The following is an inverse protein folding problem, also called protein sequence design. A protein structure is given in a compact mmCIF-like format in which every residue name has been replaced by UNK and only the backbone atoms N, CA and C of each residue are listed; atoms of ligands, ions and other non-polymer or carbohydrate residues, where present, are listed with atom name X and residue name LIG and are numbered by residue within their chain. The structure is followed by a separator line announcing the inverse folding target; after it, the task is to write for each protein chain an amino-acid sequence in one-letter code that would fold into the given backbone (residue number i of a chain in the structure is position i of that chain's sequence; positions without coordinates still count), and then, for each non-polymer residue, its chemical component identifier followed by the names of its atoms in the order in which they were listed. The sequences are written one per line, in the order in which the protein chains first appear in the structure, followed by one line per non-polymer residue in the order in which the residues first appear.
data_IF_850821216958
#
_entry.id   IF_850821216958
#
_cell.length_a   1.000
_cell.length_b   1.000
_cell.length_c   1.000
_cell.angle_alpha   90.00
_cell.angle_beta   90.00
_cell.angle_gamma   90.00
#
_symmetry.space_group_name_H-M   'P 1'
#
loop_
_entity.id
_entity.type
_entity.pdbx_description
1 polymer ?
#
# COMPACT_ATOMS: atom_id res chain seq x y z
N UNK A 1 7.14 -17.36 -18.77
CA UNK A 1 7.19 -15.84 -18.48
C UNK A 1 8.70 -15.09 -18.71
N UNK A 2 8.68 -14.34 -19.86
CA UNK A 2 10.35 -13.40 -20.76
C UNK A 2 10.81 -13.11 -19.30
N UNK A 3 12.09 -12.43 -19.23
CA UNK A 3 12.12 -11.84 -18.61
C UNK A 3 11.88 -10.04 -18.32
N UNK A 4 11.65 -9.77 -19.19
CA UNK A 4 10.81 -8.39 -19.35
C UNK A 4 9.32 -8.65 -18.31
N UNK A 5 8.70 -9.65 -18.80
CA UNK A 5 7.38 -9.45 -17.73
C UNK A 5 7.65 -9.91 -16.61
N UNK A 6 8.60 -10.29 -16.03
CA UNK A 6 8.92 -10.69 -14.65
C UNK A 6 9.14 -9.06 -13.93
N UNK A 7 9.63 -8.12 -14.89
CA UNK A 7 10.38 -6.83 -14.36
C UNK A 7 8.89 -5.52 -14.53
N UNK A 8 8.07 -6.21 -15.17
CA UNK A 8 6.67 -5.23 -14.93
C UNK A 8 6.08 -4.56 -13.64
N UNK A 9 6.35 -3.36 -13.64
CA UNK A 9 6.01 -2.30 -12.39
C UNK A 9 4.53 -1.77 -13.12
N UNK A 10 3.57 -2.08 -11.93
CA UNK A 10 1.90 -1.35 -12.04
C UNK A 10 2.35 -0.39 -11.05
N UNK A 11 2.25 1.01 -10.73
CA UNK A 11 1.90 2.30 -9.57
C UNK A 11 0.43 2.18 -9.92
N UNK A 12 0.06 2.51 -8.39
CA UNK A 12 -1.55 2.73 -7.71
C UNK A 12 -0.99 3.49 -6.72
N UNK A 13 -1.89 4.84 -6.57
CA UNK A 13 -1.41 5.79 -6.32
C UNK A 13 -3.26 6.02 -5.56
N UNK A 14 -2.89 6.14 -3.83
CA UNK A 14 -4.22 6.83 -3.41
C UNK A 14 -4.12 8.25 -3.10
N UNK A 15 -5.31 9.22 -4.25
CA UNK A 15 -5.00 10.89 -3.80
C UNK A 15 -5.84 11.10 -3.37
N UNK A 16 -6.03 12.11 -2.37
CA UNK A 16 -7.19 13.07 -1.97
C UNK A 16 -7.04 14.32 -2.63
N UNK A 17 -6.31 15.21 -2.05
CA UNK A 17 -5.77 16.80 -2.85
C UNK A 17 -4.32 16.86 -3.23
N UNK A 18 -3.44 15.87 -2.81
CA UNK A 18 -2.37 15.90 -3.40
C UNK A 18 -1.81 16.53 -4.99
N UNK A 19 -0.55 17.36 -5.21
CA UNK A 19 0.00 17.12 -6.66
C UNK A 19 0.73 15.99 -6.93
N UNK A 20 0.28 15.33 -8.15
CA UNK A 20 0.79 14.08 -8.50
C UNK A 20 1.23 14.48 -9.79
N UNK A 21 2.04 15.66 -10.26
CA UNK A 21 2.82 16.27 -11.50
C UNK A 21 4.28 15.11 -11.05
N UNK A 22 4.61 14.60 -10.00
CA UNK A 22 5.36 14.17 -9.69
C UNK A 22 5.79 12.44 -10.44
N UNK A 23 4.58 12.17 -11.01
CA UNK A 23 4.43 10.61 -11.39
C UNK A 23 5.31 11.28 -13.31
N UNK A 24 5.12 12.33 -13.53
CA UNK A 24 5.84 12.59 -14.85
C UNK A 24 7.71 12.35 -14.90
N UNK A 25 8.05 12.02 -13.54
CA UNK A 25 9.34 12.03 -13.16
C UNK A 25 9.81 10.67 -12.85
N UNK A 26 8.75 10.29 -12.36
CA UNK A 26 8.38 8.99 -11.96
C UNK A 26 8.44 7.71 -13.11
N UNK A 27 8.19 7.77 -14.18
CA UNK A 27 8.17 7.54 -15.26
C UNK A 27 8.03 5.63 -14.98
N UNK A 28 6.47 5.70 -14.66
CA UNK A 28 6.25 4.25 -14.66
C UNK A 28 4.74 4.36 -14.79
N UNK A 29 3.70 3.40 -15.71
CA UNK A 29 2.54 3.33 -15.67
C UNK A 29 1.88 2.22 -14.55
N UNK A 30 0.86 3.03 -14.23
CA UNK A 30 -0.10 3.00 -13.14
C UNK A 30 -1.66 3.60 -13.33
N UNK A 31 -2.08 3.79 -11.75
CA UNK A 31 -3.13 4.16 -11.65
C UNK A 31 -3.09 5.32 -10.84
N UNK A 32 -3.72 6.42 -10.98
CA UNK A 32 -4.15 7.38 -9.66
C UNK A 32 -5.72 7.21 -9.30
N UNK A 33 -5.77 7.04 -7.96
CA UNK A 33 -7.08 6.72 -7.85
C UNK A 33 -7.24 7.84 -7.03
N UNK A 34 -8.48 8.61 -7.48
CA UNK A 34 -8.59 9.85 -7.08
C UNK A 34 -9.71 10.04 -5.93
N UNK A 35 -10.01 10.38 -4.69
CA UNK A 35 -10.56 10.29 -4.06
C UNK A 35 -11.04 11.99 -3.28
N UNK A 36 -10.21 12.63 -3.60
CA UNK A 36 -10.94 14.43 -3.91
C UNK A 36 -11.29 15.19 -5.17
N UNK A 37 -11.01 16.29 -5.31
CA UNK A 37 -11.47 17.75 -6.03
C UNK A 37 -10.67 16.81 -7.94
N UNK A 38 -11.48 16.85 -8.52
CA UNK A 38 -11.03 16.43 -10.09
C UNK A 38 -9.92 17.19 -10.52
N UNK A 39 -8.95 16.08 -10.63
CA UNK A 39 -7.69 16.75 -11.98
C UNK A 39 -7.29 17.58 -13.07
N UNK A 40 -7.12 18.54 -13.16
CA UNK A 40 -7.22 19.10 -14.58
C UNK A 40 -6.80 17.52 -15.49
N UNK A 41 -7.08 17.92 -16.80
CA UNK A 41 -7.11 16.97 -17.54
C UNK A 41 -5.83 17.24 -18.12
N UNK A 42 -4.67 16.54 -18.68
CA UNK A 42 -3.39 16.22 -19.40
C UNK A 42 -2.44 16.20 -18.38
N UNK A 43 -3.27 16.05 -16.55
CA UNK A 43 -1.73 16.22 -15.73
C UNK A 43 -1.36 15.20 -15.66
N UNK A 44 -1.97 14.03 -15.97
CA UNK A 44 -0.97 12.86 -15.89
C UNK A 44 -0.29 12.47 -17.09
N UNK A 45 0.75 12.33 -17.44
CA UNK A 45 1.75 11.41 -17.91
C UNK A 45 1.10 10.26 -18.68
N UNK A 46 1.86 9.82 -20.03
CA UNK A 46 1.20 8.85 -20.97
C UNK A 46 1.33 7.09 -19.97
N UNK A 47 0.48 6.22 -20.13
CA UNK A 47 0.52 5.51 -19.37
C UNK A 47 -0.01 5.33 -17.85
N UNK A 48 0.26 6.78 -17.33
CA UNK A 48 -1.09 6.28 -15.94
C UNK A 48 -2.14 6.93 -16.44
N UNK A 49 -3.49 6.45 -16.05
CA UNK A 49 -4.64 6.84 -15.98
C UNK A 49 -5.43 7.02 -14.57
N UNK A 50 -6.60 7.80 -14.82
CA UNK A 50 -7.10 7.93 -13.56
C UNK A 50 -8.78 7.23 -12.96
N UNK A 51 -9.13 6.92 -11.94
CA UNK A 51 -10.07 5.88 -11.80
C UNK A 51 -10.58 7.07 -10.58
N UNK A 52 -11.73 7.31 -10.26
CA UNK A 52 -12.16 7.92 -9.11
C UNK A 52 -12.74 7.11 -8.03
N UNK A 53 -12.72 7.24 -7.13
CA UNK A 53 -13.18 6.67 -5.85
C UNK A 53 -13.98 7.33 -4.79
N UNK A 54 -14.62 6.91 -4.04
CA UNK A 54 -15.31 7.91 -3.00
C UNK A 54 -14.12 8.17 -1.73
N UNK A 55 -13.83 9.00 -1.08
CA UNK A 55 -13.04 9.55 -0.22
C UNK A 55 -13.27 8.45 1.46
N UNK A 56 -13.04 7.09 0.98
CA UNK A 56 -13.22 5.97 2.08
C UNK A 56 -12.18 5.82 2.71
N UNK A 57 -11.70 5.45 3.94
CA UNK A 57 -11.22 4.26 4.15
C UNK A 57 -9.48 4.58 4.00
N UNK A 58 -9.34 5.91 4.04
CA UNK A 58 -7.59 6.44 3.72
C UNK A 58 -7.00 5.66 2.57
N UNK A 59 -5.45 5.41 2.40
CA UNK A 59 -5.03 4.09 1.31
C UNK A 59 -5.49 2.98 0.90
N UNK A 60 -5.76 1.91 2.27
CA UNK A 60 -6.45 0.78 2.16
C UNK A 60 -7.25 0.82 1.32
N UNK A 61 -8.53 1.79 1.48
CA UNK A 61 -9.50 1.35 0.65
C UNK A 61 -9.05 1.51 -0.93
N UNK A 62 -7.96 2.02 -1.34
CA UNK A 62 -7.71 2.58 -2.75
C UNK A 62 -6.81 0.93 -2.93
N UNK A 63 -6.08 0.81 -2.20
CA UNK A 63 -4.94 -0.03 -2.38
C UNK A 63 -6.14 -1.39 -2.19
N UNK A 64 -7.01 -1.82 -1.94
CA UNK A 64 -7.88 -3.06 -1.68
C UNK A 64 -8.79 -3.19 -3.01
N UNK A 65 -9.60 -1.97 -3.04
CA UNK A 65 -10.38 -1.96 -4.53
C UNK A 65 -9.70 -2.27 -6.05
N UNK A 66 -7.94 -1.68 -5.88
CA UNK A 66 -7.80 -2.12 -7.33
C UNK A 66 -6.85 -3.38 -7.09
N UNK A 67 -7.10 -4.02 -6.02
CA UNK A 67 -6.18 -5.29 -6.08
C UNK A 67 -7.51 -6.49 -6.80
N UNK A 68 -8.66 -5.94 -5.95
CA UNK A 68 -9.83 -6.56 -6.32
C UNK A 68 -9.88 -6.83 -7.38
N UNK A 69 -10.46 -5.73 -8.50
CA UNK A 69 -10.93 -5.16 -9.67
C UNK A 69 -9.75 -5.61 -10.70
N UNK A 70 -8.40 -5.66 -10.51
CA UNK A 70 -7.31 -6.29 -11.17
C UNK A 70 -6.82 -7.53 -10.59
N UNK A 71 -7.00 -8.59 -9.86
CA UNK A 71 -6.56 -9.48 -9.11
C UNK A 71 -6.13 -10.56 -10.37
N UNK A 72 -7.46 -11.22 -11.47
CA UNK A 72 -6.37 -12.08 -12.09
C UNK A 72 -5.35 -11.28 -13.23
N UNK A 73 -5.12 -9.97 -13.34
CA UNK A 73 -4.24 -8.99 -14.13
C UNK A 73 -2.81 -8.33 -13.76
N UNK A 74 -2.76 -8.64 -12.02
CA UNK A 74 -1.79 -7.67 -11.72
C UNK A 74 -0.43 -7.28 -12.66
N UNK A 75 0.05 -7.07 -12.42
CA UNK A 75 1.59 -6.70 -13.37
C UNK A 75 2.10 -7.73 -11.76
N UNK A 76 3.54 -7.72 -12.76
CA UNK A 76 5.16 -8.73 -12.17
C UNK A 76 4.92 -8.06 -10.51
N UNK A 77 5.05 -6.84 -10.71
CA UNK A 77 5.23 -5.94 -9.32
C UNK A 77 4.22 -4.58 -9.53
N UNK A 78 3.48 -5.05 -7.85
CA UNK A 78 2.38 -3.61 -7.77
C UNK A 78 2.92 -2.68 -6.86
N UNK A 79 3.36 -1.17 -7.30
CA UNK A 79 3.82 -0.23 -6.50
C UNK A 79 2.80 0.74 -5.71
N UNK A 80 2.48 0.23 -4.35
CA UNK A 80 1.23 1.21 -3.71
C UNK A 80 2.26 2.19 -3.18
N UNK A 81 1.52 3.99 -3.71
CA UNK A 81 1.92 4.90 -2.63
C UNK A 81 0.83 6.18 -2.21
N UNK A 82 1.10 6.62 -1.49
CA UNK A 82 -0.03 7.65 -1.39
C UNK A 82 0.67 8.71 -2.35
N UNK A 83 -0.88 10.13 -2.47
CA UNK A 83 -0.35 11.13 -3.42
C UNK A 83 0.84 11.95 -3.17
N UNK A 84 1.66 11.57 -2.03
CA UNK A 84 2.66 12.45 -1.48
C UNK A 84 3.25 11.46 -0.82
N UNK A 85 4.28 10.54 -1.14
CA UNK A 85 4.63 9.76 -0.25
C UNK A 85 6.05 10.26 0.10
N UNK A 86 6.91 11.38 -0.36
CA UNK A 86 8.21 11.73 -0.26
C UNK A 86 8.26 12.32 0.89
N UNK A 87 7.61 12.34 1.93
CA UNK A 87 7.87 12.84 3.73
C UNK A 87 8.48 11.50 4.47
N UNK A 88 7.73 10.67 3.84
CA UNK A 88 8.27 9.46 4.36
C UNK A 88 9.64 8.30 4.02
N UNK A 89 9.97 8.63 2.75
CA UNK A 89 11.16 7.75 1.97
C UNK A 89 12.33 7.98 2.67
N UNK A 90 12.49 9.37 3.40
CA UNK A 90 14.10 9.57 3.64
C UNK A 90 13.99 9.99 5.12
N UNK A 91 14.90 10.01 5.73
CA UNK A 91 15.09 10.78 6.74
C UNK A 91 14.80 12.48 7.02
N UNK A 92 14.31 12.47 7.80
CA UNK A 92 14.06 14.19 8.20
C UNK A 92 15.52 15.35 7.40
N UNK A 93 16.10 14.37 8.24
CA UNK A 93 18.03 15.24 8.23
C UNK A 93 18.78 14.96 6.83
N UNK A 94 18.29 14.07 5.55
CA UNK A 94 18.81 13.56 4.61
C UNK A 94 17.95 14.69 3.57
N UNK A 95 18.87 14.75 2.02
CA UNK A 95 17.81 15.31 0.99
C UNK A 95 16.65 14.67 0.51
N UNK A 96 15.80 15.28 0.24
CA UNK A 96 14.34 14.00 0.12
C UNK A 96 14.71 13.45 -1.33
N UNK A 97 14.35 12.05 -1.23
CA UNK A 97 14.01 11.44 -2.36
C UNK A 97 13.25 12.28 -3.73
N UNK A 98 13.90 12.00 -4.94
CA UNK A 98 13.45 12.50 -5.84
C UNK A 98 12.58 11.59 -6.43
N UNK A 99 11.47 12.18 -7.64
CA UNK A 99 10.34 11.56 -7.95
C UNK A 99 11.44 10.30 -8.52
N UNK A 100 12.28 10.92 -9.71
CA UNK A 100 12.81 10.08 -10.54
C UNK A 100 13.99 9.37 -9.49
N UNK A 101 14.97 9.44 -8.53
CA UNK A 101 15.41 8.93 -7.89
C UNK A 101 14.21 7.35 -7.20
N UNK A 102 12.98 7.59 -6.41
CA UNK A 102 11.59 7.10 -6.53
C UNK A 102 11.47 6.00 -7.56
N UNK A 103 11.72 6.69 -8.65
CA UNK A 103 11.54 5.65 -10.11
C UNK A 103 12.67 4.72 -9.82
N UNK A 104 13.84 4.96 -10.11
CA UNK A 104 15.17 4.29 -10.00
C UNK A 104 15.26 3.45 -8.83
N UNK A 105 14.46 3.17 -7.72
CA UNK A 105 14.52 2.46 -6.50
C UNK A 105 13.65 1.28 -6.82
N UNK A 106 12.50 1.75 -7.22
CA UNK A 106 11.29 0.73 -7.73
C UNK A 106 12.00 -0.17 -8.69
N UNK A 107 12.31 0.14 -9.79
CA UNK A 107 13.11 -0.68 -10.68
C UNK A 107 14.02 -0.98 -10.49
N UNK A 108 15.12 -0.72 -9.56
CA UNK A 108 16.13 -1.82 -8.65
C UNK A 108 15.85 -2.91 -7.95
N UNK A 109 14.49 -2.96 -7.33
CA UNK A 109 13.47 -3.62 -6.22
C UNK A 109 12.96 -4.73 -7.28
N UNK A 110 12.59 -3.91 -8.30
CA UNK A 110 11.71 -5.07 -9.26
C UNK A 110 13.16 -5.68 -10.12
N UNK A 111 14.07 -5.45 -10.02
CA UNK A 111 15.18 -6.14 -11.40
C UNK A 111 15.92 -7.05 -10.40
N UNK A 112 15.84 -7.01 -8.86
CA UNK A 112 16.10 -7.78 -8.17
C UNK A 112 14.79 -8.92 -7.46
N UNK A 113 13.66 -8.86 -7.89
CA UNK A 113 12.75 -9.84 -7.96
C UNK A 113 12.43 -9.65 -6.47
N UNK A 114 12.28 -8.87 -5.66
CA UNK A 114 12.22 -8.44 -4.47
C UNK A 114 10.44 -8.60 -3.77
N UNK A 115 10.22 -9.60 -2.96
CA UNK A 115 8.54 -10.01 -2.90
C UNK A 115 7.88 -8.69 -2.61
N UNK A 116 8.56 -8.47 -1.23
CA UNK A 116 8.03 -6.81 -0.63
C UNK A 116 8.78 -6.48 -0.15
N UNK A 117 9.11 -4.48 0.05
CA UNK A 117 9.71 -3.49 -0.03
C UNK A 117 9.15 -2.90 0.50
N UNK A 118 8.75 -2.25 1.83
CA UNK A 118 8.60 -1.10 2.20
C UNK A 118 9.16 -0.01 2.02
N UNK A 119 8.83 1.12 2.02
CA UNK A 119 9.74 2.14 1.22
C UNK A 119 9.82 3.43 2.28
N UNK A 120 9.33 3.26 3.49
CA UNK A 120 9.39 4.45 4.34
C UNK A 120 11.11 4.44 5.13
N UNK A 121 11.28 5.33 5.58
CA UNK A 121 13.28 5.18 5.94
C UNK A 121 12.82 4.35 7.04
N UNK A 122 12.07 4.46 7.74
CA UNK A 122 11.58 3.38 9.17
C UNK A 122 10.94 2.36 8.78
N UNK A 123 11.19 1.83 10.30
CA UNK A 123 10.51 0.58 10.73
C UNK A 123 9.31 0.66 11.68
N UNK A 124 8.30 0.35 12.38
CA UNK A 124 7.70 0.37 13.27
C UNK A 124 7.79 -0.98 13.70
N UNK A 125 7.78 -1.14 15.23
CA UNK A 125 7.52 -1.93 16.00
C UNK A 125 5.98 -1.70 16.84
N UNK A 126 4.91 -2.52 16.89
CA UNK A 126 4.33 -2.28 17.70
C UNK A 126 3.35 -2.96 18.41
N UNK A 127 2.13 -2.71 19.45
CA UNK A 127 1.69 -4.19 19.84
C UNK A 127 0.27 -4.21 19.39
N UNK A 128 -0.67 -4.56 20.02
CA UNK A 128 -2.35 -5.66 19.39
C UNK A 128 -3.09 -3.52 19.38
N UNK A 129 -2.81 -3.09 20.18
CA UNK A 129 -3.38 -1.57 20.25
C UNK A 129 -2.25 -0.46 19.21
N UNK A 130 -1.66 -0.92 18.57
CA UNK A 130 -0.27 -0.20 17.63
C UNK A 130 0.46 0.62 18.17
N UNK A 131 0.12 0.42 19.73
CA UNK A 131 1.55 1.30 20.04
C UNK A 131 2.69 0.96 20.05
N UNK A 132 4.05 2.11 19.69
CA UNK A 132 3.48 3.54 20.56
C UNK A 132 3.36 3.86 19.41
N UNK A 133 1.88 5.07 19.66
CA UNK A 133 1.40 6.06 18.44
C UNK A 133 1.53 7.51 18.82
N UNK A 134 0.66 8.44 17.90
CA UNK A 134 0.95 9.71 18.44
C UNK A 134 -0.44 10.16 18.58
N UNK A 135 -1.60 9.61 17.97
CA UNK A 135 -2.88 9.22 17.85
C UNK A 135 -3.66 10.27 19.03
N UNK A 136 -3.01 10.28 20.35
CA UNK A 136 -3.62 10.77 20.97
C UNK A 136 -2.72 12.62 22.05
N UNK A 137 -1.66 12.60 20.79
CA UNK A 137 -1.05 14.01 20.89
C UNK A 137 -1.93 15.07 20.74
N UNK A 138 -1.59 15.92 21.47
CA UNK A 138 -2.93 17.22 21.74
C UNK A 138 -2.27 18.04 20.78
N UNK A 139 -0.98 18.28 19.99
CA UNK A 139 -1.07 18.95 18.70
C UNK A 139 -1.29 18.45 17.68
N UNK A 140 -2.31 17.23 17.69
CA UNK A 140 -3.14 16.42 16.58
C UNK A 140 -4.60 16.47 16.32
N UNK A 141 -5.05 16.83 17.64
CA UNK A 141 -6.41 17.23 18.08
C UNK A 141 -7.37 17.79 16.39
N UNK A 142 -8.50 17.22 16.58
CA UNK A 142 -8.87 17.25 15.51
C UNK A 142 -8.32 16.44 13.72
N UNK A 143 -7.34 16.25 14.09
CA UNK A 143 -6.82 15.84 12.32
C UNK A 143 -7.25 14.92 11.89
N UNK A 144 -7.92 13.90 12.84
CA UNK A 144 -8.31 12.57 12.04
C UNK A 144 -9.39 12.30 13.68
N UNK A 145 -10.71 11.48 13.02
CA UNK A 145 -11.84 11.23 13.51
C UNK A 145 -12.39 10.51 14.76
N UNK A 146 -10.76 9.47 14.48
CA UNK A 146 -9.89 8.22 15.71
C UNK A 146 -9.14 9.29 16.47
N UNK A 147 -9.22 10.14 16.29
CA UNK A 147 -8.11 11.33 17.56
C UNK A 147 -8.14 10.27 19.04
N UNK A 148 -7.20 10.61 19.45
CA UNK A 148 -7.66 9.71 21.36
C UNK A 148 -7.79 8.08 21.25
N UNK A 149 -8.21 7.55 20.51
CA UNK A 149 -8.11 6.17 20.18
C UNK A 149 -6.98 5.12 20.24
N UNK A 150 -6.75 4.10 20.34
CA UNK A 150 -5.66 2.95 19.86
C UNK A 150 -6.07 3.01 18.47
N UNK A 151 -5.16 2.47 17.59
CA UNK A 151 -5.04 1.16 16.59
C UNK A 151 -5.73 -0.21 16.70
N UNK A 152 -6.91 -0.62 15.94
CA UNK A 152 -7.04 -1.72 16.59
C UNK A 152 -6.51 -2.97 15.41
N UNK A 153 -4.85 -2.86 16.25
CA UNK A 153 -3.97 -3.72 14.86
C UNK A 153 -4.33 -5.44 14.80
N UNK A 154 -4.23 -6.28 16.48
CA UNK A 154 -4.99 -6.87 16.59
C UNK A 154 -6.11 -7.44 16.26
N UNK A 155 -7.39 -6.35 16.79
CA UNK A 155 -8.14 -6.63 16.00
C UNK A 155 -8.53 -7.10 14.96
N UNK A 156 -8.34 -6.20 14.10
CA UNK A 156 -7.98 -6.12 12.50
C UNK A 156 -7.18 -7.44 11.61
N UNK A 157 -6.24 -7.68 12.78
CA UNK A 157 -5.42 -8.84 12.21
C UNK A 157 -6.40 -10.35 12.32
N UNK A 158 -7.09 -10.58 13.56
CA UNK A 158 -8.13 -11.40 13.76
C UNK A 158 -9.42 -11.76 13.16
N UNK A 159 -9.65 -10.57 12.39
CA UNK A 159 -10.81 -10.54 11.33
C UNK A 159 -10.33 -10.84 9.99
N UNK A 160 -9.24 -10.79 9.69
CA UNK A 160 -8.52 -10.72 8.53
C UNK A 160 -8.06 -12.20 8.02
N UNK A 161 -7.40 -12.52 9.55
CA UNK A 161 -6.85 -13.79 9.46
C UNK A 161 -7.26 -15.05 9.55
N UNK A 162 -8.32 -15.42 10.61
CA UNK A 162 -9.21 -15.47 11.27
C UNK A 162 -8.25 -16.50 11.98
N UNK A 163 -7.17 -15.86 12.82
CA UNK A 163 -6.44 -16.42 13.26
C UNK A 163 -6.54 -15.52 14.70
N UNK A 164 -5.33 -16.04 15.96
CA UNK A 164 -5.14 -15.84 16.93
C UNK A 164 -4.10 -14.32 16.90
N UNK A 165 -3.69 -13.04 17.16
CA UNK A 165 -3.06 -12.40 16.89
C UNK A 165 -1.74 -12.16 17.65
N UNK A 166 -1.04 -12.17 16.65
CA UNK A 166 0.58 -11.76 17.87
C UNK A 166 0.94 -11.13 18.88
N UNK A 167 1.62 -10.77 19.45
CA UNK A 167 1.79 -10.20 20.50
C UNK A 167 2.37 -9.18 20.15
N UNK A 168 2.96 -8.61 19.27
CA UNK A 168 3.87 -7.57 18.48
C UNK A 168 3.91 -7.77 16.81
N UNK A 169 3.84 -6.82 16.30
CA UNK A 169 3.73 -6.38 14.45
C UNK A 169 4.77 -5.68 14.48
N UNK A 170 5.57 -5.84 13.55
CA UNK A 170 6.61 -5.31 12.70
C UNK A 170 5.87 -4.50 11.54
N UNK A 171 5.84 -3.60 11.34
CA UNK A 171 5.22 -2.82 9.83
C UNK A 171 6.75 -1.99 9.16
N UNK A 172 6.87 -2.77 8.32
CA UNK A 172 7.84 -2.03 7.61
C UNK A 172 7.15 -0.82 6.35
N UNK A 173 5.88 -1.17 6.05
CA UNK A 173 5.20 -0.15 5.38
C UNK A 173 4.16 0.81 5.96
N UNK A 174 4.55 1.16 7.46
CA UNK A 174 4.14 1.54 7.97
C UNK A 174 3.41 3.33 7.84
N UNK A 175 3.63 4.03 6.50
CA UNK A 175 2.94 4.66 5.44
C UNK A 175 2.26 4.40 4.53
N UNK A 176 2.06 2.93 4.12
CA UNK A 176 1.22 2.84 3.27
C UNK A 176 2.11 2.53 1.90
N UNK A 177 3.49 3.36 1.76
CA UNK A 177 4.17 3.18 1.04
C UNK A 177 4.99 1.82 0.69
N UNK A 178 4.50 0.82 -0.77
CA UNK A 178 5.30 -0.37 -0.80
C UNK A 178 5.38 -0.60 -1.89
N UNK A 179 6.48 -1.84 -2.38
CA UNK A 179 6.37 -2.59 -3.40
C UNK A 179 6.18 -3.97 -3.21
N UNK A 180 5.02 -4.46 -3.85
CA UNK A 180 4.83 -6.45 -3.65
C UNK A 180 4.91 -6.73 -5.06
N UNK A 181 5.52 -8.09 -4.72
CA UNK A 181 5.37 -8.87 -6.21
C UNK A 181 4.21 -9.68 -6.15
N UNK A 182 3.92 -9.67 -7.43
CA UNK A 182 2.81 -10.80 -7.76
C UNK A 182 2.08 -11.19 -7.02
N UNK A 183 3.31 -12.64 -6.45
CA UNK A 183 2.90 -14.10 -5.94
C UNK A 183 2.71 -13.50 -4.65
N UNK A 184 3.10 -12.46 -3.98
CA UNK A 184 2.35 -12.14 -2.72
C UNK A 184 1.20 -11.88 -2.29
N UNK A 185 0.87 -11.08 -3.62
CA UNK A 185 -0.84 -10.89 -3.32
C UNK A 185 -1.21 -11.83 -3.75
N UNK A 186 -1.34 -12.64 -4.78
CA UNK A 186 -1.43 -14.04 -5.24
C UNK A 186 -1.61 -15.26 -3.98
N UNK A 187 -1.15 -14.91 -3.36
CA UNK A 187 -0.79 -16.21 -1.67
C UNK A 187 -2.23 -15.92 -0.46
N UNK A 188 -2.68 -14.44 -1.05
CA UNK A 188 -4.33 -14.80 -0.55
C UNK A 188 -5.50 -14.72 -1.85
N UNK A 189 -6.40 -15.38 -1.12
CA UNK A 189 -7.52 -15.73 -1.66
C UNK A 189 -8.22 -14.53 -2.07
N UNK A 190 -9.17 -14.28 -3.25
CA UNK A 190 -9.70 -12.66 -3.42
C UNK A 190 -10.39 -12.60 -2.28
N UNK A 191 -11.15 -13.93 -1.99
CA UNK A 191 -12.34 -13.40 -0.44
C UNK A 191 -11.10 -12.93 0.64
N UNK A 192 -10.18 -13.20 0.67
CA UNK A 192 -9.58 -12.47 1.71
C UNK A 192 -9.24 -11.00 1.61
N UNK A 193 -9.51 -10.34 0.68
CA UNK A 193 -9.26 -8.82 0.27
C UNK A 193 -10.25 -8.15 0.11
N UNK A 194 -11.67 -8.95 -0.40
CA UNK A 194 -13.10 -8.51 0.18
C UNK A 194 -13.68 -8.45 0.94
N UNK A 195 -12.60 -9.42 2.40
CA UNK A 195 -13.26 -9.29 3.76
C UNK A 195 -12.26 -7.62 4.56
N UNK A 196 -11.16 -7.80 4.02
CA UNK A 196 -10.29 -6.87 4.39
C UNK A 196 -10.63 -5.18 3.73
N UNK A 197 -11.21 -5.60 2.53
CA UNK A 197 -12.13 -4.25 2.01
C UNK A 197 -13.51 -3.99 2.78
N UNK A 198 -14.28 -4.85 3.17
CA UNK A 198 -15.10 -4.88 4.67
C UNK A 198 -15.05 -4.39 5.57
N UNK A 199 -14.19 -4.93 6.09
CA UNK A 199 -13.57 -3.79 7.13
C UNK A 199 -13.40 -2.48 6.86
N UNK A 200 -13.08 -1.70 6.21
CA UNK A 200 -12.38 -0.55 5.65
C UNK A 200 -13.88 0.16 5.64
N UNK A 201 -15.03 -0.82 4.70
CA UNK A 201 -16.37 0.01 4.24
C UNK A 201 -16.93 -0.03 5.79
N UNK A 202 -16.64 -0.24 6.62
CA UNK A 202 -17.48 -0.40 7.97
C UNK A 202 -16.90 0.78 9.16
N UNK A 203 -15.36 1.22 8.43
CA UNK A 203 -15.31 2.41 9.42
C UNK A 203 -14.80 3.50 7.93
N UNK A 204 -15.52 4.06 7.08
CA UNK A 204 -15.22 4.58 6.18
C UNK A 204 -14.55 6.41 6.83
N UNK A 205 -14.83 6.64 7.48
CA UNK A 205 -13.86 8.26 8.11
C UNK A 205 -12.88 7.73 9.30
N UNK A 206 -12.48 6.23 8.94
CA UNK A 206 -11.46 5.95 10.44
C UNK A 206 -11.56 6.64 11.45
N UNK A 207 -12.95 6.19 11.60
CA UNK A 207 -13.13 6.87 13.27
C UNK A 207 -12.63 5.84 14.15
N UNK A 208 -12.47 4.73 13.69
CA UNK A 208 -12.05 3.46 14.71
C UNK A 208 -10.95 3.25 14.22
N UNK A 209 -10.00 4.25 13.39
CA UNK A 209 -8.23 3.81 13.24
C UNK A 209 -8.74 2.78 12.48
N UNK A 210 -8.95 2.04 11.89
CA UNK A 210 -8.95 0.77 10.93
C UNK A 210 -7.95 1.28 9.99
N UNK A 211 -8.15 2.28 9.21
CA UNK A 211 -7.32 2.59 7.96
C UNK A 211 -5.76 2.37 8.68
N UNK A 212 -5.49 3.01 9.64
CA UNK A 212 -4.30 2.80 10.50
C UNK A 212 -3.90 1.32 10.71
N UNK A 213 -4.66 0.77 10.77
CA UNK A 213 -4.35 -0.99 11.59
C UNK A 213 -3.75 -1.06 10.29
N UNK A 214 -4.25 -1.12 9.02
CA UNK A 214 -4.04 -1.48 7.80
C UNK A 214 -2.56 -0.99 7.31
N UNK A 215 -2.01 0.24 7.63
CA UNK A 215 -0.77 0.60 7.99
C UNK A 215 0.60 -0.28 8.48
N UNK A 216 -0.68 -0.73 9.62
CA UNK A 216 0.76 -1.81 10.16
C UNK A 216 0.62 -3.23 9.77
N UNK A 217 -0.18 -3.44 9.26
CA UNK A 217 -0.63 -4.95 8.63
C UNK A 217 -0.14 -4.89 7.41
N UNK A 218 0.17 -4.85 6.64
CA UNK A 218 0.68 -4.67 5.31
C UNK A 218 1.31 -5.66 5.08
N UNK A 219 2.22 -5.75 5.96
CA UNK A 219 3.77 -6.34 5.63
C UNK A 219 2.66 -7.77 5.84
N UNK A 220 1.95 -8.14 7.29
CA UNK A 220 1.51 -8.97 7.41
C UNK A 220 -0.03 -9.95 6.32
N UNK A 221 -0.38 -9.14 5.23
CA UNK A 221 -1.08 -9.02 4.37
C UNK A 221 -0.47 -9.90 3.08
N UNK A 222 0.81 -9.83 3.14
CA UNK A 222 1.72 -9.78 1.75
C UNK A 222 2.60 -11.11 2.26
N UNK A 223 2.46 -11.44 3.61
CA UNK A 223 3.41 -12.25 4.00
C UNK A 223 2.64 -13.76 4.30
N UNK A 224 2.77 -14.36 3.03
CA UNK A 224 2.59 -16.01 3.09
C UNK A 224 3.30 -16.83 2.10
N UNK A 225 3.49 -18.41 2.27
CA UNK A 225 3.83 -18.79 1.29
C UNK A 225 3.35 -18.36 -0.22
N UNK A 226 3.89 -17.93 -1.01
CA UNK A 226 3.06 -17.73 -2.48
C UNK A 226 2.14 -19.31 -2.44
N UNK A 227 2.02 -19.29 -3.62
CA UNK A 227 1.71 -20.15 -4.30
C UNK A 227 3.00 -20.88 -5.05
N UNK A 228 3.58 -22.45 -4.72
CA UNK A 228 4.54 -22.74 -5.44
C UNK A 228 4.15 -22.64 -7.15
N UNK A 229 5.62 -21.79 -7.91
CA UNK A 229 5.25 -21.40 -9.01
C UNK A 229 4.55 -23.09 -9.67
N UNK A 230 4.02 -23.54 -10.94
CA UNK A 230 3.49 -24.53 -11.17
C UNK A 230 4.60 -25.02 -11.34
N UNK A 231 4.85 -26.47 -11.89
CA UNK A 231 6.16 -27.70 -12.32
C UNK A 231 6.39 -26.91 -13.73
N UNK A 232 7.58 -26.43 -13.72
CA UNK A 232 8.98 -26.14 -14.94
C UNK A 232 8.18 -27.40 -15.60
N UNK A 233 7.48 -27.27 -16.80
CA UNK A 233 7.48 -28.61 -17.52
C UNK A 233 8.97 -28.94 -18.03
N UNK A 234 9.38 -30.30 -17.50
CA UNK A 234 10.80 -30.18 -18.18
C UNK A 234 9.99 -30.65 -19.98
N UNK A 235 10.60 -29.97 -20.65
CA UNK A 235 10.40 -30.29 -21.89
C UNK A 235 11.36 -31.53 -22.34
N UNK A 236 11.12 -33.08 -22.42
CA UNK A 236 11.98 -33.97 -23.59
C UNK A 236 11.13 -33.93 -24.69
#
# INVERSE_FOLDING_TARGET
MGAAEQQQIGVVVARYAEDVAWLAKLGLPGVVYNKGPELPAGILPPGVRIAALPNIGREAHTYLAHIIANYAALPAHTAFLQGDPFAHLTPPDEPRLSPTGLGQRLRQLAAADTPFAGLAWFRLRCDGQGRPHDLADPAKKGRWKGWGRDIPVAATFTALFDAPAPRAFIARAATGNMLVRRDRILARPLAFYERALALILADPDDAWNTGHAFERLWQAVFSGAGAPAGPRGQAE
#
